data_IF_178380805252
#
_entry.id   IF_178380805252
#
_cell.length_a   1.000
_cell.length_b   1.000
_cell.length_c   1.000
_cell.angle_alpha   90.00
_cell.angle_beta   90.00
_cell.angle_gamma   90.00
#
_symmetry.space_group_name_H-M   'P 1'
#
loop_
_entity.id
_entity.type
_entity.pdbx_description
1 polymer ?
#
# COMPACT_ATOMS: atom_id res chain seq x y z
N UNK A 1 23.08 -13.94 -14.65
CA UNK A 1 22.01 -13.84 -12.93
C UNK A 1 20.65 -13.48 -13.45
N UNK A 2 19.57 -14.94 -12.97
CA UNK A 2 18.46 -14.72 -13.29
C UNK A 2 17.93 -12.93 -12.90
N UNK A 3 17.30 -12.13 -13.44
CA UNK A 3 16.73 -10.79 -13.57
C UNK A 3 15.17 -11.52 -13.03
N UNK A 4 14.78 -11.94 -12.28
CA UNK A 4 13.74 -11.66 -11.38
C UNK A 4 13.23 -10.62 -11.41
N UNK A 5 12.39 -10.00 -11.47
CA UNK A 5 11.77 -9.08 -10.63
C UNK A 5 11.01 -9.00 -9.49
N UNK A 6 11.69 -9.51 -8.25
CA UNK A 6 11.09 -9.17 -7.06
C UNK A 6 10.63 -8.35 -6.33
N UNK A 7 10.17 -7.59 -6.88
CA UNK A 7 9.59 -6.32 -6.71
C UNK A 7 7.44 -5.97 -7.17
N UNK A 8 7.44 -6.52 -8.05
CA UNK A 8 5.91 -6.92 -8.57
C UNK A 8 5.11 -7.71 -7.88
N UNK A 9 5.93 -9.50 -6.81
CA UNK A 9 5.41 -9.87 -6.17
C UNK A 9 5.15 -9.47 -4.57
N UNK A 10 6.36 -8.75 -4.41
CA UNK A 10 6.32 -8.00 -3.28
C UNK A 10 5.04 -7.42 -3.05
N UNK A 11 4.88 -6.90 -3.55
CA UNK A 11 3.33 -5.28 -4.40
C UNK A 11 2.18 -6.34 -3.73
N UNK A 12 2.23 -7.31 -4.91
CA UNK A 12 1.08 -8.04 -5.04
C UNK A 12 0.77 -8.96 -3.78
N UNK A 13 1.66 -9.49 -2.80
CA UNK A 13 1.08 -9.97 -1.67
C UNK A 13 0.99 -9.41 -0.59
N UNK A 14 1.72 -7.76 -0.68
CA UNK A 14 1.05 -6.96 0.52
C UNK A 14 -0.95 -6.40 0.15
N UNK A 15 -0.80 -6.37 -1.24
CA UNK A 15 -2.27 -6.25 -1.87
C UNK A 15 -3.16 -7.46 -1.36
N UNK A 16 -2.87 -8.50 -1.23
CA UNK A 16 -3.63 -9.52 -1.16
C UNK A 16 -3.50 -9.25 0.71
N UNK A 17 -2.75 -9.10 1.56
CA UNK A 17 -2.71 -9.12 2.90
C UNK A 17 -3.60 -8.20 3.38
N UNK A 18 -3.68 -7.05 2.68
CA UNK A 18 -4.23 -5.86 2.98
C UNK A 18 -6.31 -6.18 2.95
N UNK A 19 -6.20 -6.74 1.60
CA UNK A 19 -7.60 -6.95 1.44
C UNK A 19 -8.20 -7.94 2.05
N UNK A 20 -6.93 -8.87 2.65
CA UNK A 20 -7.65 -9.98 4.11
C UNK A 20 -7.78 -9.45 4.97
N UNK A 21 -7.41 -8.63 5.20
CA UNK A 21 -7.74 -7.67 6.13
C UNK A 21 -8.77 -6.81 6.48
N UNK A 22 -9.26 -6.56 5.22
CA UNK A 22 -10.43 -6.04 4.83
C UNK A 22 -11.15 -5.89 3.45
N UNK A 23 -12.10 -6.94 3.21
CA UNK A 23 -12.35 -7.41 2.20
C UNK A 23 -13.29 -6.52 1.55
N UNK A 24 -13.49 -5.29 2.08
CA UNK A 24 -14.47 -3.93 1.62
C UNK A 24 -13.67 -3.14 0.80
N UNK A 25 -12.20 -3.34 0.86
CA UNK A 25 -11.31 -2.40 0.14
C UNK A 25 -11.58 -2.46 -1.18
N UNK A 26 -11.88 -1.52 -1.90
CA UNK A 26 -11.47 -1.37 -3.28
C UNK A 26 -10.60 -1.58 -4.08
N UNK A 27 -10.04 -1.61 -5.51
CA UNK A 27 -8.67 -1.95 -5.68
C UNK A 27 -7.79 -0.47 -5.76
N UNK A 28 -8.88 0.94 -5.81
CA UNK A 28 -8.24 1.95 -5.86
C UNK A 28 -7.91 2.34 -5.00
N UNK A 29 -8.86 2.01 -3.42
CA UNK A 29 -8.25 2.10 -1.84
C UNK A 29 -6.66 1.30 -1.29
N UNK A 30 -6.58 0.21 -2.52
CA UNK A 30 -5.87 -0.59 -1.93
C UNK A 30 -4.71 -0.03 -2.07
N UNK A 31 -4.06 0.26 -3.86
CA UNK A 31 -3.32 0.95 -4.32
C UNK A 31 -3.01 2.20 -3.40
N UNK A 32 -4.16 3.47 -3.69
CA UNK A 32 -3.91 4.37 -2.13
C UNK A 32 -2.86 4.10 -0.76
N UNK A 33 -3.56 3.52 -0.34
CA UNK A 33 -3.24 2.73 0.71
C UNK A 33 -1.88 2.79 0.81
N UNK A 34 -0.78 1.61 -0.11
CA UNK A 34 0.17 1.33 -0.69
C UNK A 34 1.13 2.64 -0.85
N UNK A 35 0.74 3.26 -1.62
CA UNK A 35 1.42 4.36 -2.20
C UNK A 35 1.66 5.38 -1.04
N UNK A 36 0.77 5.57 -0.50
CA UNK A 36 0.50 6.72 0.58
C UNK A 36 1.70 6.21 1.96
N UNK A 37 1.63 4.49 2.08
CA UNK A 37 2.35 4.38 2.81
C UNK A 37 3.83 4.29 2.92
N UNK A 38 4.01 4.36 1.35
CA UNK A 38 5.30 4.06 0.97
C UNK A 38 6.54 5.42 1.14
N UNK A 39 7.57 4.79 1.29
CA UNK A 39 9.00 6.23 1.87
C UNK A 39 9.35 6.30 0.26
N UNK A 40 9.69 7.68 0.17
CA UNK A 40 10.64 8.14 -0.80
C UNK A 40 12.02 8.35 -0.10
N UNK A 41 12.86 7.63 -0.82
CA UNK A 41 14.21 7.59 -0.87
C UNK A 41 15.13 8.75 -0.35
N UNK A 42 16.19 9.19 0.56
CA UNK A 42 16.78 10.78 0.56
C UNK A 42 17.12 11.00 -0.82
N UNK A 43 17.86 10.11 -1.63
CA UNK A 43 18.48 10.33 -2.86
C UNK A 43 17.14 10.58 -3.77
N UNK A 44 16.06 10.68 -3.59
CA UNK A 44 15.03 10.73 -4.90
C UNK A 44 15.14 9.06 -4.95
N UNK A 45 15.65 8.81 -6.04
CA UNK A 45 14.82 7.79 -6.89
C UNK A 45 14.43 6.47 -6.48
N UNK A 46 14.10 5.95 -5.16
CA UNK A 46 13.21 4.80 -5.13
C UNK A 46 12.39 5.29 -3.73
N UNK A 47 10.98 4.34 -4.47
CA UNK A 47 9.81 4.30 -3.51
C UNK A 47 9.87 2.98 -2.37
N UNK A 48 10.04 2.95 -1.26
CA UNK A 48 10.39 1.79 -0.48
C UNK A 48 8.61 1.02 0.27
N UNK A 49 8.12 0.44 -0.01
CA UNK A 49 6.73 -0.03 0.25
C UNK A 49 6.98 0.15 1.68
N UNK A 50 6.05 0.33 3.00
CA UNK A 50 5.95 0.22 4.19
C UNK A 50 5.03 -0.94 4.71
N UNK A 51 5.07 -2.06 4.74
CA UNK A 51 3.88 -3.07 4.76
C UNK A 51 3.39 -2.90 6.02
N UNK A 52 4.19 -2.56 6.98
CA UNK A 52 3.44 -2.41 8.67
C UNK A 52 2.63 -1.19 8.88
N UNK A 53 2.68 0.09 8.17
CA UNK A 53 2.34 1.14 8.55
C UNK A 53 0.88 0.87 7.18
N UNK A 54 1.05 0.31 6.21
CA UNK A 54 -0.53 -0.15 5.42
C UNK A 54 -1.09 -1.17 6.15
N UNK A 55 -0.42 -2.12 7.43
CA UNK A 55 -1.19 -3.01 8.24
C UNK A 55 -2.24 -2.06 8.95
N UNK A 56 -1.58 -0.93 9.68
CA UNK A 56 -1.69 -0.14 10.92
C UNK A 56 -2.81 0.84 10.33
N UNK A 57 -2.94 1.10 9.18
CA UNK A 57 -4.12 1.88 8.56
C UNK A 57 -5.27 0.82 8.46
N UNK A 58 -5.14 -0.05 7.80
CA UNK A 58 -5.96 -0.67 7.52
C UNK A 58 -6.79 -1.46 8.92
N UNK A 59 -6.36 -2.36 9.75
CA UNK A 59 -6.54 -2.48 11.02
C UNK A 59 -7.16 -1.17 12.00
N UNK A 60 -6.77 -0.36 11.18
CA UNK A 60 -7.40 0.84 12.39
C UNK A 60 -6.68 0.77 13.90
N UNK A 61 -5.96 0.34 13.67
CA UNK A 61 -4.77 0.37 14.79
C UNK A 61 -3.60 1.81 15.00
N UNK A 62 -3.23 1.99 13.54
CA UNK A 62 -2.91 3.30 13.26
C UNK A 62 -3.37 4.68 12.78
N UNK A 63 -2.60 5.83 13.74
CA UNK A 63 -3.33 7.24 13.92
C UNK A 63 -3.82 8.17 12.70
N UNK A 64 -4.18 7.41 11.62
CA UNK A 64 -4.82 7.65 10.28
C UNK A 64 -6.20 7.59 9.99
N UNK A 65 -7.19 8.64 10.73
CA UNK A 65 -8.40 8.56 10.14
C UNK A 65 -8.57 8.43 8.30
N UNK A 66 -9.61 6.90 8.48
CA UNK A 66 -9.43 6.66 6.83
C UNK A 66 -10.31 7.74 5.93
N UNK A 67 -10.12 7.64 5.30
CA UNK A 67 -9.93 8.89 4.26
C UNK A 67 -11.41 8.65 3.43
N UNK A 68 -12.39 9.50 4.00
CA UNK A 68 -14.04 9.58 3.64
C UNK A 68 -13.72 9.17 1.91
N UNK A 69 -14.83 8.14 1.13
CA UNK A 69 -14.82 7.82 -0.56
C UNK A 69 -15.18 8.83 -1.09
N UNK A 70 -14.38 9.47 -1.99
CA UNK A 70 -15.15 10.56 -2.93
C UNK A 70 -14.29 10.91 -4.45
N UNK A 71 -12.65 10.38 -4.09
CA UNK A 71 -12.04 11.39 -5.24
C UNK A 71 -11.61 10.45 -6.52
N UNK A 72 -12.33 11.09 -7.94
CA UNK A 72 -11.96 10.40 -8.85
C UNK A 72 -10.63 11.14 -9.51
N UNK A 73 -9.95 9.94 -10.01
CA UNK A 73 -8.32 10.09 -10.66
C UNK A 73 -8.86 10.39 -12.41
N UNK A 74 -8.45 11.32 -12.50
CA UNK A 74 -8.13 11.92 -13.70
C UNK A 74 -6.85 12.24 -13.66
#
# INVERSE_FOLDING_TARGET
MPTEDVTGPQVANLAAKLLALNIKLTPPQLIKIIVETAERTHDGWRNLIRPKEAVEVVSGTGRLRLIRAGGSWR
#
